data_IF_171375884378
#
_entry.id   IF_171375884378
#
_cell.length_a   1.000
_cell.length_b   1.000
_cell.length_c   1.000
_cell.angle_alpha   90.00
_cell.angle_beta   90.00
_cell.angle_gamma   90.00
#
_symmetry.space_group_name_H-M   'P 1'
#
loop_
_entity.id
_entity.type
_entity.pdbx_description
1 polymer ?
#
# COMPACT_ATOMS: atom_id res chain seq x y z
N UNK A 1 -8.41 10.25 -25.98
CA UNK A 1 -7.05 10.60 -25.68
C UNK A 1 -6.05 9.34 -25.68
N UNK A 2 -4.70 9.64 -26.74
CA UNK A 2 -3.73 8.26 -26.74
C UNK A 2 -2.63 8.82 -26.03
N UNK A 3 -1.82 8.34 -25.18
CA UNK A 3 -0.58 8.64 -24.43
C UNK A 3 0.72 8.11 -25.45
N UNK A 4 0.50 7.62 -26.44
CA UNK A 4 1.45 7.17 -27.02
C UNK A 4 1.22 6.06 -28.24
N UNK A 5 2.31 5.56 -28.68
CA UNK A 5 1.86 4.07 -29.40
C UNK A 5 2.52 3.01 -28.64
N UNK A 6 1.53 1.39 -28.95
CA UNK A 6 2.51 -0.24 -28.65
C UNK A 6 2.49 -0.40 -29.70
N UNK A 7 4.02 -0.59 -29.64
CA UNK A 7 5.34 -1.33 -30.59
C UNK A 7 5.38 -2.92 -30.26
N UNK A 8 4.54 -3.85 -31.22
CA UNK A 8 4.10 -5.26 -31.11
C UNK A 8 5.22 -5.76 -32.19
N UNK A 9 5.79 -7.13 -31.69
CA UNK A 9 6.19 -8.00 -32.56
C UNK A 9 5.06 -8.58 -33.27
N UNK A 10 5.06 -8.76 -34.56
CA UNK A 10 4.00 -8.79 -35.64
C UNK A 10 3.77 -10.52 -35.06
N UNK A 11 5.26 -11.31 -35.36
CA UNK A 11 4.61 -12.40 -35.61
C UNK A 11 4.13 -13.55 -34.33
N UNK A 12 3.25 -14.23 -34.46
CA UNK A 12 2.84 -15.27 -33.12
C UNK A 12 3.73 -15.97 -32.61
N UNK A 13 4.35 -16.72 -33.22
CA UNK A 13 5.32 -17.55 -32.67
C UNK A 13 7.00 -17.03 -32.35
N UNK A 14 6.96 -15.96 -32.63
CA UNK A 14 8.02 -15.18 -31.66
C UNK A 14 7.49 -14.37 -30.79
N UNK A 15 6.17 -14.14 -30.19
CA UNK A 15 5.83 -13.81 -29.30
C UNK A 15 5.50 -14.72 -28.13
N UNK A 16 5.26 -16.26 -28.32
CA UNK A 16 5.45 -17.33 -27.35
C UNK A 16 6.49 -17.34 -27.24
N UNK A 17 7.69 -17.38 -27.92
CA UNK A 17 9.39 -17.67 -27.52
C UNK A 17 9.57 -16.50 -26.92
N UNK A 18 8.79 -15.63 -27.27
CA UNK A 18 9.73 -13.83 -26.18
C UNK A 18 8.75 -14.15 -24.93
N UNK A 19 7.74 -14.88 -24.13
CA UNK A 19 7.16 -14.73 -23.23
C UNK A 19 6.30 -13.56 -22.69
N UNK A 20 6.46 -13.67 -21.13
CA UNK A 20 6.10 -12.40 -20.49
C UNK A 20 7.17 -12.82 -18.99
N UNK A 21 7.37 -11.54 -18.67
CA UNK A 21 7.26 -11.15 -17.12
C UNK A 21 6.60 -11.39 -16.46
N UNK A 22 6.54 -11.17 -15.11
CA UNK A 22 5.24 -10.92 -13.98
C UNK A 22 4.39 -10.06 -14.25
N UNK A 23 4.99 -8.98 -14.88
CA UNK A 23 4.16 -7.58 -14.73
C UNK A 23 3.71 -7.32 -16.42
N UNK A 24 4.35 -7.77 -17.17
CA UNK A 24 4.28 -6.91 -18.91
C UNK A 24 4.85 -8.27 -19.45
N UNK A 25 4.39 -8.12 -20.94
CA UNK A 25 4.20 -9.53 -22.29
C UNK A 25 5.99 -8.94 -22.89
N UNK A 26 6.51 -9.71 -22.85
CA UNK A 26 8.62 -8.96 -23.26
C UNK A 26 8.46 -8.70 -24.94
N UNK A 27 7.14 -8.86 -25.80
CA UNK A 27 7.64 -8.58 -27.09
C UNK A 27 6.39 -7.68 -27.82
N UNK A 28 6.25 -6.75 -26.66
CA UNK A 28 5.62 -5.29 -26.70
C UNK A 28 5.70 -4.24 -25.58
N UNK A 29 5.99 -3.32 -26.54
CA UNK A 29 6.21 -2.03 -25.38
C UNK A 29 5.06 -0.83 -25.61
N UNK A 30 4.93 0.12 -24.55
CA UNK A 30 4.41 1.51 -25.10
C UNK A 30 5.19 2.14 -24.88
N UNK A 31 5.47 3.06 -26.04
CA UNK A 31 6.29 3.97 -26.59
C UNK A 31 5.34 5.26 -26.61
N UNK A 32 5.70 6.11 -25.17
CA UNK A 32 4.93 6.85 -24.81
C UNK A 32 5.34 8.07 -25.61
N UNK A 33 4.02 9.03 -25.76
CA UNK A 33 4.64 11.01 -26.02
C UNK A 33 5.48 11.74 -24.64
N UNK A 34 5.95 12.13 -25.06
CA UNK A 34 6.70 13.17 -24.28
C UNK A 34 6.04 13.66 -23.02
N UNK A 35 5.89 13.76 -21.76
CA UNK A 35 5.02 14.01 -20.83
C UNK A 35 4.90 15.57 -21.24
N UNK A 36 3.83 15.89 -20.61
CA UNK A 36 3.79 17.21 -20.79
C UNK A 36 4.36 18.15 -19.85
N UNK A 37 4.92 19.06 -19.68
CA UNK A 37 6.09 19.90 -19.06
C UNK A 37 5.32 21.17 -19.06
N UNK A 38 5.31 21.56 -17.64
CA UNK A 38 5.01 23.29 -17.62
C UNK A 38 6.34 23.69 -16.44
N UNK A 39 6.57 25.11 -16.84
CA UNK A 39 7.25 26.47 -15.72
C UNK A 39 6.37 26.48 -14.51
N UNK A 40 6.65 26.12 -13.54
CA UNK A 40 6.01 27.26 -12.17
C UNK A 40 7.34 27.65 -10.93
N UNK A 41 6.66 28.88 -10.23
CA UNK A 41 7.64 29.39 -9.66
C UNK A 41 7.00 28.14 -8.61
N UNK A 42 8.44 27.39 -7.43
CA UNK A 42 8.65 27.39 -6.14
C UNK A 42 8.68 28.25 -5.05
N UNK A 43 7.63 28.71 -4.84
CA UNK A 43 7.45 29.16 -3.39
C UNK A 43 7.41 28.50 -2.04
N UNK A 44 8.06 27.46 -1.75
CA UNK A 44 7.82 27.21 -0.20
C UNK A 44 8.69 25.32 -0.42
N UNK A 45 9.03 25.07 0.44
CA UNK A 45 9.54 23.78 0.74
C UNK A 45 8.91 23.50 2.21
N UNK A 46 7.61 22.89 2.32
CA UNK A 46 7.10 22.45 3.12
C UNK A 46 7.92 20.47 3.74
N UNK A 47 7.71 20.10 4.92
CA UNK A 47 7.99 19.04 5.31
C UNK A 47 7.35 17.92 6.03
N UNK A 48 7.11 17.39 5.14
CA UNK A 48 5.62 16.28 5.60
C UNK A 48 6.81 14.82 6.19
N UNK A 49 6.35 14.58 7.68
CA UNK A 49 6.72 13.75 8.69
C UNK A 49 6.00 12.01 8.17
N UNK A 50 6.52 11.30 7.36
CA UNK A 50 5.90 10.24 7.49
C UNK A 50 6.05 8.89 8.25
N UNK A 51 4.99 7.79 8.38
CA UNK A 51 4.90 7.20 9.40
C UNK A 51 5.87 6.42 9.80
N UNK A 52 7.10 5.95 9.26
CA UNK A 52 8.35 5.63 9.85
C UNK A 52 9.34 6.79 10.45
N UNK A 53 8.72 8.09 10.46
CA UNK A 53 9.51 9.42 10.91
C UNK A 53 10.21 10.00 9.61
N UNK A 54 10.40 9.77 8.21
CA UNK A 54 10.91 10.05 7.66
C UNK A 54 10.45 11.51 7.34
N UNK A 55 11.40 12.32 7.06
CA UNK A 55 11.23 13.55 6.33
C UNK A 55 11.02 14.15 4.76
N UNK A 56 10.08 14.04 4.31
CA UNK A 56 9.72 13.86 3.01
C UNK A 56 9.58 15.36 2.77
N UNK A 57 10.91 16.57 1.59
CA UNK A 57 10.48 17.66 0.98
C UNK A 57 9.35 17.57 -0.21
N UNK A 58 8.17 18.89 -0.03
CA UNK A 58 7.11 19.14 -0.74
C UNK A 58 7.82 20.28 -0.98
N UNK A 59 7.73 20.02 -2.33
CA UNK A 59 7.64 21.62 -3.09
C UNK A 59 6.38 22.15 -3.37
N UNK A 60 5.89 23.32 -2.38
CA UNK A 60 5.01 24.63 -2.72
C UNK A 60 5.32 25.27 -4.12
N UNK A 61 3.80 24.88 -5.17
CA UNK A 61 4.41 25.50 -6.19
C UNK A 61 3.46 26.43 -6.68
N UNK A 62 3.43 27.38 -7.19
CA UNK A 62 2.48 28.42 -7.98
C UNK A 62 1.79 27.57 -8.56
N UNK A 63 0.34 27.62 -8.81
CA UNK A 63 -0.44 26.49 -9.66
C UNK A 63 -0.20 26.86 -10.80
N UNK A 64 -0.58 25.75 -11.23
CA UNK A 64 0.33 25.14 -13.02
C UNK A 64 -0.69 24.23 -13.39
N UNK A 65 -1.52 24.43 -14.57
CA UNK A 65 -2.18 23.67 -15.39
C UNK A 65 -1.05 22.87 -16.28
N UNK A 66 -1.45 21.25 -15.63
CA UNK A 66 -0.37 20.40 -16.61
C UNK A 66 -1.26 18.91 -16.42
N UNK A 67 -1.60 18.62 -17.89
CA UNK A 67 -2.05 17.66 -18.34
C UNK A 67 -3.74 17.23 -17.67
N UNK A 68 -3.93 18.69 -17.90
CA UNK A 68 -5.91 18.62 -17.67
C UNK A 68 -5.84 18.97 -15.77
N UNK A 69 -4.82 19.09 -15.22
CA UNK A 69 -5.11 19.42 -14.03
C UNK A 69 -4.52 20.07 -13.12
N UNK A 70 -4.79 21.22 -12.37
CA UNK A 70 -4.23 22.33 -11.78
C UNK A 70 -3.17 21.38 -10.79
N UNK A 71 -1.67 21.84 -11.29
CA UNK A 71 -0.93 21.15 -9.81
C UNK A 71 -0.29 22.13 -8.90
N UNK A 72 -0.61 21.88 -7.86
CA UNK A 72 0.18 23.40 -6.10
C UNK A 72 1.59 22.60 -5.65
N UNK A 73 1.43 21.58 -5.75
CA UNK A 73 2.35 20.42 -4.96
C UNK A 73 3.15 19.37 -5.59
N UNK A 74 4.42 19.29 -5.09
CA UNK A 74 4.93 18.03 -5.98
C UNK A 74 5.99 17.45 -4.88
N UNK A 75 5.94 16.22 -5.00
CA UNK A 75 7.30 15.40 -3.77
C UNK A 75 8.75 16.08 -4.22
N UNK A 76 9.64 16.00 -3.78
CA UNK A 76 10.70 16.45 -3.89
C UNK A 76 11.61 15.22 -3.41
N UNK A 77 10.98 13.99 -3.43
CA UNK A 77 11.88 12.76 -2.92
C UNK A 77 12.45 12.62 -1.64
N UNK A 78 13.87 13.55 -1.40
CA UNK A 78 14.65 13.13 -0.37
C UNK A 78 15.22 14.29 -0.85
N UNK A 79 16.12 14.82 0.49
CA UNK A 79 17.49 15.82 0.57
C UNK A 79 18.41 15.88 -0.27
N UNK A 80 18.69 14.50 -0.25
CA UNK A 80 19.92 14.50 -1.54
C UNK A 80 19.27 14.78 -2.93
N UNK A 81 18.12 14.18 -3.23
CA UNK A 81 18.03 15.03 -4.79
C UNK A 81 17.27 16.01 -4.60
N UNK A 82 17.14 16.81 -3.69
CA UNK A 82 17.00 18.21 -3.71
C UNK A 82 18.63 19.30 -3.78
N UNK A 83 19.28 18.55 -3.32
CA UNK A 83 20.61 18.99 -3.18
C UNK A 83 21.44 18.47 -4.44
N UNK A 84 21.38 17.23 -5.06
CA UNK A 84 21.67 16.91 -6.77
C UNK A 84 21.12 18.00 -7.79
N UNK A 85 19.94 18.18 -7.37
CA UNK A 85 19.19 19.26 -8.60
C UNK A 85 19.31 20.32 -8.20
N UNK A 86 20.05 20.99 -7.07
CA UNK A 86 20.12 22.46 -6.60
C UNK A 86 18.95 23.49 -6.66
N UNK A 87 18.11 22.58 -6.22
CA UNK A 87 16.64 23.41 -6.23
C UNK A 87 16.54 24.36 -4.94
N UNK A 88 16.30 25.20 -5.13
CA UNK A 88 16.11 26.88 -4.07
C UNK A 88 14.43 26.83 -4.05
N UNK A 89 14.10 27.48 -3.25
CA UNK A 89 13.11 28.85 -3.05
C UNK A 89 12.99 29.53 -3.73
N UNK A 90 12.09 30.01 -4.70
CA UNK A 90 12.46 31.34 -5.65
C UNK A 90 12.52 30.99 -6.92
N UNK A 91 13.00 29.50 -6.94
CA UNK A 91 13.05 28.85 -8.65
C UNK A 91 11.84 28.95 -9.59
N UNK A 92 12.16 29.16 -10.79
CA UNK A 92 11.33 28.88 -11.33
C UNK A 92 11.47 27.18 -12.37
N UNK A 93 10.89 26.44 -11.72
CA UNK A 93 11.04 24.94 -12.05
C UNK A 93 10.33 24.36 -13.06
N UNK A 94 10.82 23.24 -13.38
CA UNK A 94 9.63 22.97 -14.79
C UNK A 94 9.32 21.25 -14.34
N UNK A 95 8.15 21.00 -14.24
CA UNK A 95 7.53 19.84 -13.35
C UNK A 95 6.68 19.55 -14.74
N UNK A 96 6.51 17.80 -13.82
CA UNK A 96 6.04 17.04 -15.07
C UNK A 96 5.22 16.06 -14.41
N UNK A 97 3.90 15.31 -15.16
CA UNK A 97 3.69 14.13 -14.21
C UNK A 97 3.69 13.51 -14.42
N UNK A 98 4.79 12.01 -13.98
CA UNK A 98 4.75 10.47 -13.74
C UNK A 98 4.01 9.69 -13.94
N UNK A 99 3.91 8.98 -15.28
CA UNK A 99 2.75 8.58 -15.93
C UNK A 99 1.24 9.14 -15.65
N UNK A 100 0.89 10.39 -15.58
CA UNK A 100 0.16 11.44 -16.07
C UNK A 100 -0.82 11.44 -14.98
N UNK A 101 -0.06 11.39 -13.84
CA UNK A 101 -0.76 10.87 -12.09
C UNK A 101 0.00 11.96 -11.75
N UNK A 102 1.35 11.69 -11.20
CA UNK A 102 2.14 11.89 -10.16
C UNK A 102 2.90 13.55 -10.15
N UNK A 103 2.87 14.72 -9.67
CA UNK A 103 3.73 15.73 -9.78
C UNK A 103 5.03 15.29 -9.59
N UNK A 104 5.89 15.77 -10.21
CA UNK A 104 7.79 15.79 -9.87
C UNK A 104 8.34 16.87 -10.43
N UNK A 105 9.30 17.47 -9.71
CA UNK A 105 10.31 18.69 -10.31
C UNK A 105 11.35 17.93 -11.13
N UNK A 106 11.00 17.89 -12.16
CA UNK A 106 12.55 17.87 -13.00
C UNK A 106 13.68 18.30 -12.73
N UNK A 107 13.66 19.63 -13.01
CA UNK A 107 14.77 20.93 -12.86
C UNK A 107 14.59 21.99 -12.36
N UNK A 108 15.38 23.47 -12.26
CA UNK A 108 15.18 24.48 -12.27
C UNK A 108 15.57 24.84 -13.35
N UNK A 109 15.19 26.18 -13.51
CA UNK A 109 15.85 26.95 -15.05
C UNK A 109 16.82 27.96 -14.57
N UNK A 110 18.02 28.01 -14.82
CA UNK A 110 19.26 28.49 -14.53
C UNK A 110 18.87 29.90 -14.83
N UNK A 111 18.27 30.52 -15.46
CA UNK A 111 18.74 31.83 -16.40
C UNK A 111 17.07 32.49 -15.72
N UNK A 112 16.57 32.05 -14.99
CA UNK A 112 15.51 32.66 -14.50
C UNK A 112 15.78 32.85 -12.92
N UNK A 113 16.87 31.93 -12.59
CA UNK A 113 16.90 31.87 -10.90
C UNK A 113 17.16 32.99 -10.44
N UNK A 114 16.31 34.16 -9.34
CA UNK A 114 16.28 35.28 -8.73
C UNK A 114 17.33 35.15 -8.02
N UNK A 115 18.30 36.45 -7.30
CA UNK A 115 18.99 36.60 -6.38
C UNK A 115 19.07 36.05 -5.02
N UNK A 116 17.81 36.53 -4.52
CA UNK A 116 17.44 36.20 -3.37
C UNK A 116 16.76 34.73 -3.29
N UNK A 117 17.18 33.58 -4.20
CA UNK A 117 16.81 32.12 -4.47
C UNK A 117 17.42 31.35 -2.81
N UNK A 118 16.47 30.89 -1.91
CA UNK A 118 17.45 30.09 -0.83
C UNK A 118 17.48 28.87 -0.81
N UNK A 119 18.32 28.29 -0.64
CA UNK A 119 18.94 26.98 -0.47
C UNK A 119 17.99 26.44 0.23
N UNK A 120 17.63 25.23 0.14
CA UNK A 120 16.53 24.11 0.84
C UNK A 120 17.04 23.25 1.59
N UNK A 121 17.27 23.76 2.85
CA UNK A 121 18.02 22.62 3.92
C UNK A 121 17.35 21.50 4.73
N UNK A 122 17.62 20.71 5.19
CA UNK A 122 16.81 19.61 6.32
C UNK A 122 16.37 20.45 7.55
N UNK A 123 15.65 19.98 8.23
CA UNK A 123 15.48 20.88 9.54
C UNK A 123 16.11 20.35 10.41
N UNK A 124 16.87 20.77 11.23
CA UNK A 124 17.75 20.09 12.50
C UNK A 124 16.64 19.79 13.96
N UNK A 125 15.08 20.18 13.76
CA UNK A 125 14.60 19.67 14.53
C UNK A 125 12.80 19.07 13.74
N UNK A 126 12.38 17.85 14.33
CA UNK A 126 11.34 17.77 13.87
C UNK A 126 9.96 18.59 13.43
N UNK A 127 9.24 18.87 12.32
CA UNK A 127 8.20 20.16 12.01
C UNK A 127 7.09 19.77 12.89
N UNK A 128 6.52 18.87 13.12
CA UNK A 128 6.15 18.00 13.79
C UNK A 128 5.72 18.03 15.29
N UNK A 129 7.07 17.85 15.87
CA UNK A 129 7.52 17.35 17.82
C UNK A 129 8.50 18.41 18.27
N UNK A 130 9.45 18.72 17.20
CA UNK A 130 10.35 19.76 17.69
C UNK A 130 11.71 18.72 18.32
N UNK A 131 11.31 17.17 18.31
CA UNK A 131 12.73 16.62 18.56
C UNK A 131 13.44 16.66 17.93
N UNK A 132 14.90 16.04 18.21
CA UNK A 132 16.05 15.93 16.68
C UNK A 132 15.53 15.30 16.09
N UNK A 133 16.25 15.50 14.79
CA UNK A 133 16.28 14.36 13.52
C UNK A 133 17.86 14.14 12.89
N UNK A 134 17.17 13.25 12.94
CA UNK A 134 18.25 12.33 12.15
C UNK A 134 18.88 11.24 11.02
N UNK A 135 19.45 10.81 10.58
CA UNK A 135 19.68 9.66 9.70
C UNK A 135 19.95 8.13 11.14
N UNK A 136 19.27 7.08 10.11
CA UNK A 136 19.19 5.96 10.86
C UNK A 136 20.62 5.93 11.08
N UNK A 137 21.72 5.73 12.34
CA UNK A 137 23.21 5.36 12.68
C UNK A 137 23.08 4.27 12.34
N UNK A 138 22.21 3.20 12.45
CA UNK A 138 22.42 1.74 11.94
C UNK A 138 22.30 1.03 10.45
N UNK A 139 21.95 2.44 9.95
CA UNK A 139 21.57 2.14 8.44
C UNK A 139 22.67 3.19 7.87
N UNK A 140 24.50 2.73 7.14
CA UNK A 140 24.91 3.88 6.05
C UNK A 140 24.35 4.39 4.72
N UNK A 141 23.45 3.30 4.63
CA UNK A 141 22.77 3.72 3.30
C UNK A 141 21.55 4.51 3.23
N UNK A 142 21.47 5.45 4.77
CA UNK A 142 20.09 5.85 4.51
C UNK A 142 20.50 7.16 3.99
N UNK A 143 19.36 7.67 3.11
CA UNK A 143 19.22 8.31 2.82
C UNK A 143 18.08 9.62 3.00
N UNK A 144 17.29 9.03 3.88
CA UNK A 144 16.11 10.05 4.85
C UNK A 144 16.66 10.31 5.75
N UNK A 145 16.28 12.34 5.89
CA UNK A 145 16.37 12.66 7.68
C UNK A 145 15.30 12.47 8.35
N UNK A 146 14.90 11.65 9.30
CA UNK A 146 14.02 10.62 10.14
C UNK A 146 13.74 11.67 11.43
N UNK A 147 12.55 12.00 12.33
CA UNK A 147 12.50 12.13 13.32
C UNK A 147 12.40 10.98 13.70
N UNK A 148 13.01 10.75 15.27
CA UNK A 148 13.68 9.26 15.90
C UNK A 148 12.37 9.16 17.14
N UNK A 149 11.80 10.28 17.14
CA UNK A 149 10.57 10.64 18.39
C UNK A 149 9.72 9.50 17.89
N UNK A 150 9.86 8.19 18.57
CA UNK A 150 8.24 7.26 18.09
C UNK A 150 7.39 8.20 18.65
N UNK A 151 6.85 8.72 19.63
CA UNK A 151 5.57 9.47 20.24
C UNK A 151 5.33 10.64 19.36
N UNK A 152 5.84 11.02 18.69
CA UNK A 152 5.47 12.36 17.04
C UNK A 152 4.26 11.71 16.82
N UNK A 153 3.80 13.28 16.78
CA UNK A 153 1.92 13.01 16.38
C UNK A 153 1.36 12.62 14.95
N UNK A 154 2.59 13.31 13.92
CA UNK A 154 2.51 12.86 12.49
C UNK A 154 2.58 11.36 12.43
N UNK A 155 3.55 10.66 13.62
CA UNK A 155 4.21 9.84 13.06
C UNK A 155 2.79 8.44 13.45
N UNK A 156 2.23 9.05 14.79
CA UNK A 156 1.33 8.51 15.16
C UNK A 156 0.17 8.59 13.71
N UNK A 157 -0.36 9.76 13.52
CA UNK A 157 -1.18 9.36 12.67
C UNK A 157 -1.09 8.89 11.43
N UNK A 158 -0.06 9.09 11.06
CA UNK A 158 0.60 8.26 9.53
C UNK A 158 0.90 6.95 9.85
N UNK A 159 0.76 6.25 11.08
CA UNK A 159 1.12 4.83 11.57
C UNK A 159 -1.24 4.45 11.24
N UNK A 160 -1.36 4.97 11.95
CA UNK A 160 -3.12 5.04 11.87
C UNK A 160 -3.36 5.25 10.50
N UNK A 161 -3.86 5.97 9.77
CA UNK A 161 -3.76 6.12 8.33
C UNK A 161 -3.27 4.62 7.81
N UNK A 162 -1.91 3.99 7.82
CA UNK A 162 -1.55 3.13 6.97
C UNK A 162 -2.46 1.70 7.71
N UNK A 163 -2.27 1.67 9.15
CA UNK A 163 -3.20 0.53 9.39
C UNK A 163 -4.37 0.32 9.36
N UNK A 164 -5.40 1.12 8.82
CA UNK A 164 -6.76 1.57 8.57
C UNK A 164 -6.56 1.32 7.35
N UNK A 165 -5.49 1.49 6.39
CA UNK A 165 -5.97 1.76 4.84
C UNK A 165 -6.52 0.09 4.55
N UNK A 166 -6.77 0.33 3.07
CA UNK A 166 -8.09 -0.96 2.75
C UNK A 166 -6.90 -2.23 2.09
N UNK A 167 -5.49 -2.28 2.31
CA UNK A 167 -4.74 -3.18 2.07
C UNK A 167 -4.05 -3.40 3.58
N UNK A 168 -4.43 -2.37 4.25
CA UNK A 168 -3.84 -3.19 5.95
C UNK A 168 -5.10 -3.52 6.49
N UNK A 169 -5.71 -2.90 7.62
CA UNK A 169 -6.67 -3.73 9.04
C UNK A 169 -8.34 -3.10 7.54
N UNK A 170 -8.50 -2.51 6.45
CA UNK A 170 -9.73 -2.36 6.22
C UNK A 170 -10.36 -1.74 7.24
N UNK A 171 -10.05 -0.74 8.15
CA UNK A 171 -11.02 0.06 8.46
C UNK A 171 -11.80 1.11 8.07
N UNK A 172 -12.92 1.10 7.61
CA UNK A 172 -13.89 2.02 6.76
C UNK A 172 -14.46 3.28 7.71
N UNK A 173 -13.88 4.33 7.25
CA UNK A 173 -14.29 5.76 7.90
C UNK A 173 -13.60 6.14 9.74
N UNK A 174 -11.88 5.25 8.96
CA UNK A 174 -10.73 6.18 9.89
C UNK A 174 -10.35 7.34 8.40
N UNK A 175 -10.86 8.09 8.68
CA UNK A 175 -10.15 9.03 7.54
C UNK A 175 -9.28 10.21 8.20
N UNK A 176 -8.00 10.81 7.40
CA UNK A 176 -7.39 11.61 7.63
C UNK A 176 -7.77 12.68 8.52
N UNK A 177 -8.89 13.69 8.57
CA UNK A 177 -9.46 14.03 9.27
C UNK A 177 -9.99 13.51 10.45
N UNK A 178 -10.46 12.79 10.84
CA UNK A 178 -10.35 11.83 12.24
C UNK A 178 -9.45 11.44 12.93
N UNK A 179 -8.22 10.53 11.87
CA UNK A 179 -6.49 10.29 12.76
C UNK A 179 -6.56 11.42 13.30
N UNK A 180 -6.41 12.99 12.92
CA UNK A 180 -5.85 13.80 13.43
C UNK A 180 -6.70 14.19 14.91
N UNK A 181 -7.87 14.26 15.03
CA UNK A 181 -8.84 14.23 16.09
C UNK A 181 -8.45 13.10 16.80
N UNK A 182 -8.26 12.14 16.47
CA UNK A 182 -8.24 11.28 17.61
C UNK A 182 -6.83 11.24 18.45
N UNK A 183 -5.63 11.68 17.06
CA UNK A 183 -4.31 11.94 18.51
C UNK A 183 -4.08 13.19 18.61
N UNK A 184 -5.00 14.47 18.66
CA UNK A 184 -4.54 15.58 19.03
C UNK A 184 -5.39 15.52 20.48
N UNK A 185 -6.62 15.06 20.71
CA UNK A 185 -7.14 14.72 21.95
C UNK A 185 -6.58 13.15 22.34
N UNK A 186 -5.39 12.96 22.27
CA UNK A 186 -4.88 11.78 23.03
C UNK A 186 -5.39 10.35 23.39
N UNK A 187 -6.48 10.50 22.39
CA UNK A 187 -7.40 9.14 22.27
C UNK A 187 -6.96 7.91 21.74
N UNK A 188 -6.02 8.06 21.19
CA UNK A 188 -5.24 7.25 20.42
C UNK A 188 -4.10 7.54 20.40
N UNK A 189 -2.79 6.40 20.40
CA UNK A 189 -1.56 7.06 20.56
C UNK A 189 -0.92 5.39 20.10
N UNK A 190 -1.41 4.40 20.30
CA UNK A 190 -1.12 3.30 19.44
C UNK A 190 -2.15 2.71 18.46
N UNK A 191 -2.42 2.04 17.68
CA UNK A 191 -2.95 1.20 16.77
C UNK A 191 -3.74 -0.01 17.57
N UNK A 192 -3.25 -0.09 18.89
CA UNK A 192 -4.03 -1.01 19.83
C UNK A 192 -5.22 -0.44 20.24
N UNK A 193 -5.11 1.14 20.84
CA UNK A 193 -5.93 2.19 21.40
C UNK A 193 -7.38 2.17 20.43
N UNK A 194 -7.62 1.79 19.27
CA UNK A 194 -8.66 1.73 18.75
C UNK A 194 -9.45 0.75 18.57
N UNK A 195 -9.12 -0.25 19.98
CA UNK A 195 -9.88 -1.85 19.89
C UNK A 195 -10.59 -1.55 20.99
N UNK A 196 -10.90 -0.02 21.82
CA UNK A 196 -10.94 0.57 23.23
C UNK A 196 -12.06 1.61 23.10
N UNK A 197 -11.91 2.22 21.73
CA UNK A 197 -12.96 3.30 21.59
C UNK A 197 -14.35 3.25 21.16
N UNK A 198 -15.33 3.43 22.11
CA UNK A 198 -16.43 3.47 22.16
C UNK A 198 -17.19 4.36 21.63
N UNK A 199 -19.03 4.23 21.26
CA UNK A 199 -19.46 5.23 20.30
C UNK A 199 -19.78 7.02 20.96
N UNK A 200 -19.38 6.73 22.74
CA UNK A 200 -19.57 8.12 23.37
C UNK A 200 -18.53 8.76 23.00
N UNK A 201 -17.42 8.68 22.97
CA UNK A 201 -15.84 9.26 23.10
C UNK A 201 -16.02 9.67 21.70
N UNK A 202 -16.37 9.04 20.94
CA UNK A 202 -16.35 9.25 19.26
C UNK A 202 -17.20 10.61 19.53
N UNK A 203 -18.47 10.32 19.72
CA UNK A 203 -19.42 11.24 19.67
C UNK A 203 -19.09 12.69 19.89
N UNK A 204 -17.89 12.63 21.11
CA UNK A 204 -17.60 13.81 20.86
C UNK A 204 -16.77 14.80 20.43
N UNK A 205 -16.33 13.98 18.91
CA UNK A 205 -15.52 14.93 18.12
C UNK A 205 -16.43 15.43 16.73
N UNK A 206 -15.47 16.24 16.27
CA UNK A 206 -16.26 17.47 15.49
C UNK A 206 -16.42 16.13 14.26
N UNK A 207 -18.00 16.69 13.67
CA UNK A 207 -18.47 16.10 12.52
C UNK A 207 -18.70 14.14 12.97
N UNK A 208 -18.62 13.84 14.36
CA UNK A 208 -18.96 12.55 14.35
C UNK A 208 -20.67 12.68 15.18
N UNK A 209 -21.34 11.87 14.29
CA UNK A 209 -22.50 11.50 14.46
C UNK A 209 -23.06 9.80 15.02
N UNK A 210 -23.88 10.26 16.08
CA UNK A 210 -23.96 8.67 16.43
C UNK A 210 -24.41 7.57 15.17
N UNK A 211 -24.53 7.79 14.26
CA UNK A 211 -24.61 6.71 13.54
C UNK A 211 -22.87 6.72 12.71
N UNK A 212 -22.19 7.34 12.76
CA UNK A 212 -20.90 7.44 11.62
C UNK A 212 -19.83 6.89 13.44
N UNK A 213 -19.88 7.17 14.52
CA UNK A 213 -19.39 6.87 15.25
C UNK A 213 -19.88 5.13 15.50
N UNK A 214 -20.92 4.57 15.39
CA UNK A 214 -21.54 3.08 15.40
C UNK A 214 -20.30 2.32 13.94
N UNK A 215 -20.67 3.01 12.76
CA UNK A 215 -20.07 2.27 11.76
C UNK A 215 -18.45 2.29 12.09
N UNK A 216 -17.97 3.09 12.58
CA UNK A 216 -16.53 2.89 12.70
C UNK A 216 -15.83 2.23 13.77
N UNK A 217 -16.66 2.08 15.02
CA UNK A 217 -16.54 1.31 16.08
C UNK A 217 -16.57 -0.25 15.48
N UNK A 218 -17.89 -0.52 14.26
CA UNK A 218 -17.97 -2.01 13.71
C UNK A 218 -17.26 -1.99 12.82
N UNK A 219 -16.66 -1.30 12.11
CA UNK A 219 -15.75 -1.51 10.95
C UNK A 219 -13.81 -1.66 12.21
N UNK A 220 -14.17 -1.15 13.09
CA UNK A 220 -12.68 -1.56 13.78
C UNK A 220 -12.91 -3.27 14.67
N UNK A 221 -13.98 -3.21 14.82
CA UNK A 221 -14.62 -4.95 15.48
C UNK A 221 -13.89 -5.71 14.02
N UNK A 222 -14.93 -5.93 12.94
CA UNK A 222 -14.75 -6.09 11.98
C UNK A 222 -13.08 -6.39 11.65
N UNK A 223 -12.34 -5.64 11.96
CA UNK A 223 -11.00 -5.83 11.39
C UNK A 223 -10.24 -6.80 12.08
N UNK A 224 -10.78 -7.39 13.70
CA UNK A 224 -10.22 -8.36 14.20
C UNK A 224 -9.81 -9.81 13.55
N UNK A 225 -10.84 -10.05 12.68
CA UNK A 225 -10.67 -11.38 12.10
C UNK A 225 -9.58 -11.32 10.60
N UNK A 226 -9.16 -9.60 10.08
CA UNK A 226 -8.37 -10.04 9.16
C UNK A 226 -7.10 -10.94 9.01
N UNK A 227 -6.43 -11.39 8.01
CA UNK A 227 -5.62 -12.32 8.57
C UNK A 227 -4.23 -11.55 8.49
N UNK A 228 -3.41 -12.79 9.51
CA UNK A 228 -1.92 -11.91 9.89
C UNK A 228 -0.81 -11.52 8.55
N UNK A 229 -1.48 -11.32 7.53
CA UNK A 229 -0.82 -11.33 6.09
C UNK A 229 -0.76 -9.59 6.38
N UNK A 230 -2.15 -9.22 6.51
CA UNK A 230 -2.76 -7.92 6.94
C UNK A 230 -2.49 -6.87 7.83
N UNK A 231 -2.60 -7.86 9.20
CA UNK A 231 -1.72 -7.43 10.35
C UNK A 231 -0.41 -7.28 10.35
N UNK A 232 0.60 -8.26 9.78
CA UNK A 232 2.37 -7.83 9.59
C UNK A 232 2.19 -6.68 8.35
N UNK A 233 1.17 -6.52 7.01
CA UNK A 233 1.50 -4.95 6.77
C UNK A 233 1.47 -3.99 7.19
N UNK A 234 0.30 -3.86 8.12
CA UNK A 234 -0.42 -3.20 8.94
C UNK A 234 0.50 -2.19 10.18
N UNK A 235 1.23 -3.28 10.59
CA UNK A 235 2.03 -3.11 11.88
C UNK A 235 3.75 -2.23 11.43
N UNK A 236 3.38 -1.89 10.05
CA UNK A 236 4.52 -1.13 9.24
C UNK A 236 6.05 -1.18 9.33
N UNK A 237 6.01 -2.26 9.76
CA UNK A 237 7.43 -3.09 9.78
C UNK A 237 8.62 -2.46 8.66
N UNK A 238 9.35 -1.77 8.76
CA UNK A 238 10.09 -1.40 7.90
C UNK A 238 10.73 -2.06 6.85
N UNK A 239 10.95 -1.75 5.60
CA UNK A 239 11.28 -2.62 4.28
C UNK A 239 9.83 -3.44 3.96
N UNK A 240 9.34 -4.00 4.91
CA UNK A 240 7.82 -5.21 5.18
C UNK A 240 7.23 -4.40 4.07
N UNK A 241 6.88 -4.97 2.62
CA UNK A 241 5.38 -4.46 1.99
C UNK A 241 4.63 -5.66 2.39
N UNK A 242 3.85 -4.64 1.33
CA UNK A 242 2.22 -6.15 1.14
C UNK A 242 2.67 -7.23 0.79
N UNK A 243 3.24 -7.57 -0.09
CA UNK A 243 4.35 -8.97 -0.88
C UNK A 243 4.42 -9.48 0.55
N UNK A 244 5.86 -8.96 0.96
CA UNK A 244 6.72 -9.85 1.88
C UNK A 244 5.73 -10.10 3.14
N UNK A 245 5.04 -8.83 3.43
CA UNK A 245 4.08 -9.69 4.52
C UNK A 245 3.26 -10.63 4.41
N UNK A 246 2.48 -10.86 3.35
CA UNK A 246 2.08 -12.42 2.87
C UNK A 246 2.88 -13.18 2.89
N UNK A 247 3.84 -13.07 2.44
CA UNK A 247 5.04 -14.25 2.46
C UNK A 247 5.56 -14.66 3.87
N UNK A 248 5.86 -13.93 4.56
CA UNK A 248 5.94 -13.90 5.90
C UNK A 248 4.94 -14.90 6.54
N UNK A 249 3.90 -14.93 6.53
CA UNK A 249 2.89 -15.08 7.04
C UNK A 249 2.75 -16.26 6.83
N UNK A 250 2.70 -16.72 5.20
CA UNK A 250 2.75 -18.03 5.17
C UNK A 250 3.60 -19.42 5.27
N UNK A 251 5.14 -18.09 5.49
CA UNK A 251 6.40 -19.07 5.96
C UNK A 251 5.94 -19.80 7.38
N UNK A 252 5.59 -18.08 7.81
CA UNK A 252 6.04 -18.81 9.49
C UNK A 252 4.95 -19.06 10.22
N UNK A 253 3.40 -18.92 9.39
CA UNK A 253 2.03 -19.01 9.91
C UNK A 253 1.58 -18.70 11.32
N UNK A 254 2.57 -18.02 12.41
CA UNK A 254 1.96 -17.44 13.29
C UNK A 254 2.56 -16.22 13.14
N UNK A 255 2.29 -15.14 14.14
CA UNK A 255 3.01 -14.25 14.96
C UNK A 255 4.11 -14.46 15.87
N UNK A 256 3.89 -15.58 16.79
CA UNK A 256 4.98 -15.84 17.71
C UNK A 256 6.01 -16.98 16.86
N UNK A 257 5.65 -17.42 15.75
CA UNK A 257 6.63 -18.11 15.22
C UNK A 257 7.66 -17.03 14.34
N UNK A 258 7.23 -16.03 14.09
CA UNK A 258 8.01 -14.89 12.86
C UNK A 258 8.61 -13.65 13.77
N UNK A 259 8.10 -13.86 15.51
CA UNK A 259 8.93 -13.00 16.23
C UNK A 259 10.12 -14.01 16.78
N UNK A 260 10.01 -15.14 16.69
CA UNK A 260 11.42 -16.29 17.15
C UNK A 260 12.16 -16.44 16.54
N UNK A 261 11.97 -16.14 15.16
CA UNK A 261 12.49 -16.22 13.74
C UNK A 261 13.98 -15.54 13.75
N UNK A 262 15.02 -15.97 13.62
CA UNK A 262 16.26 -15.84 13.58
C UNK A 262 16.79 -15.11 12.19
N UNK A 263 17.48 -14.44 11.81
CA UNK A 263 17.81 -13.21 10.55
C UNK A 263 18.18 -14.49 9.77
N UNK A 264 18.99 -15.71 9.77
CA UNK A 264 18.89 -17.12 8.32
C UNK A 264 17.68 -17.70 8.33
N UNK A 265 16.47 -17.45 9.03
CA UNK A 265 15.43 -18.28 8.73
C UNK A 265 14.56 -17.20 8.28
N UNK A 266 14.70 -15.62 8.35
CA UNK A 266 13.99 -15.31 7.84
C UNK A 266 14.28 -14.72 6.68
N UNK A 267 15.66 -15.12 6.04
CA UNK A 267 16.45 -15.09 4.52
C UNK A 267 15.84 -16.20 4.30
N UNK A 268 15.34 -17.26 4.25
CA UNK A 268 14.90 -18.12 4.06
C UNK A 268 13.07 -17.83 2.97
N UNK A 269 13.18 -16.55 3.05
CA UNK A 269 12.00 -16.44 2.82
C UNK A 269 12.26 -15.46 1.09
N UNK A 270 11.17 -15.77 0.07
CA UNK A 270 11.38 -15.59 -0.93
C UNK A 270 10.81 -13.78 -0.84
N UNK A 271 12.32 -12.90 -1.37
CA UNK A 271 12.14 -11.46 -1.73
C UNK A 271 12.66 -11.24 -0.08
N UNK A 272 12.68 -11.96 0.73
CA UNK A 272 13.56 -11.46 2.11
C UNK A 272 15.05 -11.24 1.79
N UNK A 273 15.88 -10.25 2.04
CA UNK A 273 17.63 -10.57 2.23
C UNK A 273 17.97 -9.83 3.25
N UNK A 274 19.25 -9.69 3.98
CA UNK A 274 19.81 -10.03 4.90
C UNK A 274 19.33 -8.50 5.80
N UNK A 275 19.08 -7.44 4.91
CA UNK A 275 19.38 -6.16 5.26
C UNK A 275 17.49 -6.60 5.75
N UNK A 276 16.32 -7.15 5.16
CA UNK A 276 14.91 -6.98 5.32
C UNK A 276 15.31 -7.48 6.78
N UNK A 277 15.72 -8.84 6.91
CA UNK A 277 15.69 -10.04 8.02
C UNK A 277 15.92 -8.73 9.44
N UNK A 278 16.86 -7.69 9.21
CA UNK A 278 17.60 -7.62 10.36
C UNK A 278 16.47 -6.51 10.64
N UNK A 279 16.10 -5.52 9.73
CA UNK A 279 14.91 -4.88 10.27
C UNK A 279 13.79 -5.59 10.75
N UNK A 280 13.18 -6.61 10.05
CA UNK A 280 12.22 -6.95 11.12
C UNK A 280 12.79 -7.65 12.47
N UNK A 281 14.33 -8.31 12.52
CA UNK A 281 14.52 -8.55 14.16
C UNK A 281 14.71 -7.60 14.71
N UNK A 282 15.01 -6.25 14.49
CA UNK A 282 15.21 -4.94 15.29
C UNK A 282 13.55 -4.70 15.76
N UNK A 283 12.91 -4.67 14.87
CA UNK A 283 11.59 -4.03 14.98
C UNK A 283 11.03 -5.22 16.32
N UNK A 284 11.11 -6.56 16.07
CA UNK A 284 10.52 -7.38 17.43
C UNK A 284 11.52 -7.58 18.61
N UNK A 285 12.73 -6.71 18.57
CA UNK A 285 13.19 -7.06 19.41
C UNK A 285 12.91 -5.81 20.58
N UNK A 286 12.31 -4.55 19.94
CA UNK A 286 11.74 -3.49 20.66
C UNK A 286 10.70 -3.95 21.82
N UNK A 287 10.66 -4.14 22.89
CA UNK A 287 10.11 -4.39 23.94
C UNK A 287 8.36 -3.43 23.32
N UNK A 288 8.62 -2.15 22.99
CA UNK A 288 6.91 -1.44 22.90
C UNK A 288 6.24 -2.58 21.87
N UNK A 289 6.90 -2.46 20.85
CA UNK A 289 6.61 -3.41 19.86
C UNK A 289 6.03 -4.97 20.20
N UNK A 290 6.70 -5.39 20.96
CA UNK A 290 6.17 -6.10 21.76
C UNK A 290 5.00 -6.06 21.94
N UNK A 291 4.77 -5.15 23.38
CA UNK A 291 4.19 -4.68 23.79
C UNK A 291 2.65 -4.60 23.14
N UNK A 292 2.76 -3.48 21.68
CA UNK A 292 1.82 -3.60 20.97
C UNK A 292 1.14 -4.88 20.48
N UNK A 293 2.30 -5.71 20.29
CA UNK A 293 1.56 -6.94 19.31
C UNK A 293 0.90 -7.64 20.48
N UNK A 294 1.15 -7.51 21.46
CA UNK A 294 0.00 -8.28 23.28
C UNK A 294 -0.93 -7.66 23.04
N UNK A 295 -1.12 -6.44 23.17
CA UNK A 295 -2.34 -5.59 23.22
C UNK A 295 -3.29 -5.90 22.25
N UNK A 296 -2.87 -6.05 20.98
CA UNK A 296 -3.93 -6.80 19.43
C UNK A 296 -4.17 -7.81 20.10
N UNK A 297 -3.34 -8.67 20.86
CA UNK A 297 -3.73 -10.44 20.61
C UNK A 297 -4.84 -10.28 21.97
N UNK A 298 -4.50 -9.73 23.28
CA UNK A 298 -5.69 -9.26 23.78
C UNK A 298 -7.03 -8.25 23.50
N UNK A 299 -6.78 -7.48 22.11
CA UNK A 299 -7.82 -7.10 21.82
C UNK A 299 -8.81 -8.16 21.15
N UNK A 300 -8.22 -9.03 20.87
CA UNK A 300 -8.94 -10.74 20.31
C UNK A 300 -8.53 -10.02 18.35
N UNK A 301 -7.59 -9.77 17.79
CA UNK A 301 -6.72 -9.70 16.57
C UNK A 301 -6.19 -11.37 16.11
N UNK A 302 -6.92 -11.71 15.27
CA UNK A 302 -6.00 -13.00 14.91
C UNK A 302 -4.33 -13.16 14.46
N UNK A 303 -3.77 -13.73 14.94
CA UNK A 303 -2.28 -13.91 15.22
C UNK A 303 -1.51 -14.83 14.45
N UNK A 304 -2.61 -15.73 13.53
CA UNK A 304 -2.35 -17.01 12.88
C UNK A 304 -2.86 -16.59 10.94
N UNK A 305 -1.87 -16.75 10.43
CA UNK A 305 -1.69 -16.85 9.05
C UNK A 305 -3.42 -17.55 8.41
N UNK A 306 -3.89 -17.33 7.34
CA UNK A 306 -4.63 -18.48 6.58
C UNK A 306 -3.93 -19.75 6.42
N UNK A 307 -4.86 -20.74 7.26
CA UNK A 307 -4.54 -22.24 6.28
C UNK A 307 -4.83 -21.89 5.14
N UNK A 308 -4.23 -22.21 4.49
CA UNK A 308 -4.09 -23.06 2.89
C UNK A 308 -4.61 -24.15 3.36
N UNK A 309 -5.87 -24.02 2.96
CA UNK A 309 -6.56 -25.49 3.86
C UNK A 309 -5.49 -26.92 2.55
N UNK A 310 -4.99 -27.32 2.70
CA UNK A 310 -4.64 -28.27 1.87
C UNK A 310 -5.46 -29.71 1.69
N UNK A 311 -6.18 -29.16 0.91
CA UNK A 311 -7.93 -29.66 1.02
C UNK A 311 -9.09 -28.79 1.17
N UNK A 312 -10.03 -29.42 0.09
CA UNK A 312 -11.22 -28.19 0.06
C UNK A 312 -11.61 -29.04 -1.36
N UNK A 313 -13.18 -28.09 -1.59
CA UNK A 313 -13.60 -28.76 -3.05
C UNK A 313 -13.02 -28.07 -4.03
N UNK A 314 -12.33 -26.99 -3.46
CA UNK A 314 -11.66 -26.37 -4.85
C UNK A 314 -10.06 -26.13 -4.75
N UNK A 315 -9.41 -27.20 -3.86
CA UNK A 315 -8.18 -27.56 -4.03
C UNK A 315 -7.31 -27.67 -4.68
N UNK A 316 -6.05 -27.46 -6.08
CA UNK A 316 -5.60 -27.64 -7.03
C UNK A 316 -6.14 -26.90 -8.05
N UNK A 317 -7.03 -25.83 -7.69
CA UNK A 317 -8.07 -25.37 -8.57
C UNK A 317 -7.21 -23.88 -8.61
N UNK A 318 -7.44 -23.02 -9.91
CA UNK A 318 -6.41 -21.57 -10.06
C UNK A 318 -7.94 -21.07 -10.80
N UNK A 319 -8.31 -20.13 -10.63
CA UNK A 319 -9.32 -19.10 -10.28
C UNK A 319 -9.03 -17.40 -10.97
N UNK A 320 -9.38 -16.80 -11.87
CA UNK A 320 -9.33 -15.87 -12.26
C UNK A 320 -10.78 -14.65 -12.23
N UNK A 321 -10.68 -13.96 -11.55
CA UNK A 321 -12.41 -13.26 -11.81
C UNK A 321 -12.41 -11.91 -12.48
N UNK A 322 -13.39 -11.33 -13.53
CA UNK A 322 -13.52 -10.94 -14.24
C UNK A 322 -14.97 -10.12 -14.09
N UNK A 323 -15.30 -8.57 -14.19
CA UNK A 323 -16.64 -8.34 -13.63
C UNK A 323 -16.75 -8.10 -12.49
N UNK A 324 -18.22 -7.25 -11.67
CA UNK A 324 -18.49 -7.26 -10.68
C UNK A 324 -19.52 -8.27 -10.38
N UNK A 325 -18.50 -8.81 -9.17
CA UNK A 325 -19.74 -10.40 -8.15
C UNK A 325 -20.56 -9.26 -7.63
N UNK A 326 -21.93 -10.37 -7.37
CA UNK A 326 -23.11 -9.92 -6.36
C UNK A 326 -22.69 -10.53 -4.82
N UNK A 327 -21.42 -11.38 -4.90
CA UNK A 327 -21.41 -11.91 -3.17
C UNK A 327 -20.15 -11.21 -2.69
N UNK A 328 -20.05 -9.84 -3.25
CA UNK A 328 -19.06 -8.54 -2.73
C UNK A 328 -17.90 -8.16 -3.74
N UNK A 329 -17.13 -7.60 -2.38
CA UNK A 329 -15.88 -7.19 -3.30
C UNK A 329 -15.09 -8.61 -4.10
N UNK A 330 -13.95 -7.71 -5.11
CA UNK A 330 -13.47 -8.96 -5.62
C UNK A 330 -12.05 -9.24 -4.81
N UNK A 331 -11.86 -8.26 -4.16
CA UNK A 331 -10.85 -8.94 -2.78
C UNK A 331 -11.19 -9.95 -1.67
N UNK A 332 -12.35 -9.65 -1.31
CA UNK A 332 -13.48 -10.78 -0.60
C UNK A 332 -13.62 -11.95 -1.32
N UNK A 333 -13.93 -11.67 -2.39
CA UNK A 333 -14.22 -13.51 -3.15
C UNK A 333 -12.83 -13.98 -3.08
N UNK A 334 -11.93 -13.03 -3.79
CA UNK A 334 -10.46 -13.86 -3.78
C UNK A 334 -10.27 -14.75 -2.63
N UNK A 335 -10.16 -13.75 -1.41
CA UNK A 335 -10.02 -14.42 0.13
C UNK A 335 -10.89 -15.87 0.18
N UNK A 336 -12.17 -15.74 -0.13
CA UNK A 336 -13.02 -16.92 0.11
C UNK A 336 -12.60 -18.47 -0.61
N UNK A 337 -12.06 -18.20 -2.22
CA UNK A 337 -11.79 -18.93 -2.72
C UNK A 337 -10.51 -19.18 -2.64
N UNK A 338 -9.60 -18.95 -1.89
CA UNK A 338 -8.45 -18.93 -0.62
C UNK A 338 -8.65 -19.76 0.25
N UNK A 339 -9.85 -19.68 1.33
CA UNK A 339 -9.91 -20.40 1.92
C UNK A 339 -10.53 -21.40 2.44
N UNK A 340 -11.21 -21.85 0.61
CA UNK A 340 -11.63 -23.43 0.05
C UNK A 340 -10.42 -24.01 -0.52
N UNK A 341 -8.90 -23.73 -0.26
CA UNK A 341 -7.66 -24.41 -0.70
C UNK A 341 -7.78 -23.98 -2.27
N UNK A 342 -8.57 -23.18 -2.92
CA UNK A 342 -8.40 -22.84 -4.52
C UNK A 342 -7.28 -21.45 -4.41
N UNK A 343 -6.46 -21.22 -5.11
CA UNK A 343 -5.64 -20.66 -6.07
C UNK A 343 -6.26 -19.24 -6.74
N UNK A 344 -5.72 -17.95 -6.76
CA UNK A 344 -6.69 -16.34 -7.47
C UNK A 344 -5.77 -15.85 -8.35
N UNK A 345 -5.98 -15.96 -9.48
CA UNK A 345 -4.60 -14.97 -10.39
C UNK A 345 -5.51 -13.95 -10.49
N UNK A 346 -4.61 -13.16 -10.97
CA UNK A 346 -4.92 -11.78 -12.23
C UNK A 346 -5.02 -11.74 -13.48
N UNK A 347 -4.48 -12.84 -14.50
CA UNK A 347 -4.14 -13.41 -15.53
C UNK A 347 -4.43 -14.44 -15.92
N UNK A 348 -5.70 -14.59 -17.18
CA UNK A 348 -5.70 -16.04 -17.49
C UNK A 348 -4.70 -16.58 -18.10
N UNK A 349 -4.43 -17.68 -17.91
CA UNK A 349 -2.86 -18.18 -18.03
C UNK A 349 -3.64 -20.26 -18.68
N UNK A 350 -2.56 -20.70 -19.36
CA UNK A 350 -2.58 -22.25 -19.17
C UNK A 350 -3.48 -23.04 -17.77
N UNK A 351 -2.46 -22.41 -16.86
CA UNK A 351 -2.59 -22.70 -15.34
C UNK A 351 -3.75 -22.58 -14.64
N UNK A 352 -4.68 -21.33 -15.48
CA UNK A 352 -5.88 -21.01 -14.85
C UNK A 352 -6.96 -21.91 -15.30
N UNK A 353 -7.66 -22.96 -14.28
CA UNK A 353 -9.04 -24.06 -14.28
C UNK A 353 -10.08 -23.52 -14.61
N UNK A 354 -10.07 -21.72 -13.81
CA UNK A 354 -11.68 -21.50 -14.40
C UNK A 354 -11.59 -19.74 -14.23
N UNK A 355 -12.61 -19.46 -14.95
CA UNK A 355 -12.31 -17.79 -15.45
C UNK A 355 -13.97 -17.04 -14.76
N UNK A 356 -13.91 -16.80 -13.74
CA UNK A 356 -15.24 -16.76 -12.78
C UNK A 356 -15.85 -15.20 -13.74
N UNK A 357 -17.03 -15.30 -13.96
CA UNK A 357 -17.63 -13.89 -14.89
C UNK A 357 -18.90 -13.32 -14.05
N UNK A 358 -18.51 -12.20 -13.48
CA UNK A 358 -20.10 -11.38 -12.80
C UNK A 358 -20.52 -10.14 -13.71
N UNK A 359 -21.11 -9.45 -13.46
CA UNK A 359 -21.75 -8.40 -14.70
C UNK A 359 -20.22 -7.70 -14.77
N UNK A 360 -20.77 -6.78 -16.01
CA UNK A 360 -19.85 -6.10 -16.91
C UNK A 360 -18.69 -6.59 -17.08
N UNK A 361 -17.98 -8.05 -17.62
CA UNK A 361 -16.86 -8.53 -17.63
C UNK A 361 -15.74 -8.15 -18.31
N UNK A 362 -14.70 -7.88 -18.22
CA UNK A 362 -13.64 -7.49 -19.01
C UNK A 362 -13.16 -8.36 -20.35
N UNK A 363 -13.82 -7.74 -21.20
CA UNK A 363 -13.56 -8.39 -22.68
C UNK A 363 -11.70 -9.50 -22.60
N UNK A 364 -11.15 -8.09 -22.38
CA UNK A 364 -9.83 -9.11 -22.37
C UNK A 364 -9.23 -10.20 -22.32
N UNK A 365 -9.75 -10.47 -21.06
CA UNK A 365 -9.91 -11.90 -19.87
C UNK A 365 -10.88 -12.96 -20.37
N UNK A 366 -12.08 -12.71 -21.07
CA UNK A 366 -12.95 -13.44 -21.40
C UNK A 366 -12.25 -13.59 -22.98
N UNK A 367 -11.77 -13.22 -24.04
CA UNK A 367 -11.40 -13.51 -25.12
C UNK A 367 -9.99 -14.23 -24.73
N UNK A 368 -9.08 -13.89 -23.88
CA UNK A 368 -8.56 -15.00 -23.26
C UNK A 368 -8.41 -16.25 -22.86
N UNK A 369 -9.28 -16.13 -22.15
CA UNK A 369 -10.20 -17.56 -21.55
C UNK A 369 -10.83 -18.37 -22.67
N UNK A 370 -11.04 -18.01 -23.85
CA UNK A 370 -11.82 -18.78 -24.96
C UNK A 370 -10.26 -19.00 -25.97
N UNK A 371 -9.79 -18.48 -26.06
CA UNK A 371 -8.54 -19.15 -26.75
C UNK A 371 -7.69 -19.72 -26.31
N UNK A 372 -7.94 -19.72 -24.52
CA UNK A 372 -7.11 -20.41 -24.32
C UNK A 372 -7.80 -22.22 -23.59
N UNK A 373 -8.65 -22.06 -24.46
CA UNK A 373 -9.64 -23.52 -23.47
C UNK A 373 -9.87 -23.24 -21.94
N UNK A 374 -9.84 -22.43 -21.67
CA UNK A 374 -9.92 -21.72 -19.91
C UNK A 374 -11.95 -21.96 -19.51
N UNK A 375 -12.16 -22.88 -19.31
CA UNK A 375 -13.69 -22.78 -19.13
C UNK A 375 -14.17 -21.62 -18.21
N UNK A 376 -15.19 -21.28 -18.35
CA UNK A 376 -15.55 -19.33 -18.25
C UNK A 376 -16.68 -20.28 -17.42
N UNK A 377 -17.28 -19.48 -16.04
CA UNK A 377 -18.35 -19.91 -15.09
C UNK A 377 -18.89 -18.79 -14.21
N UNK A 378 -19.91 -19.03 -13.68
CA UNK A 378 -20.71 -17.72 -13.75
C UNK A 378 -20.58 -17.69 -11.97
N UNK A 379 -20.59 -16.99 -11.86
CA UNK A 379 -21.00 -16.63 -9.88
C UNK A 379 -21.65 -17.74 -9.19
N UNK A 380 -22.76 -18.29 -9.69
CA UNK A 380 -23.95 -19.20 -9.06
C UNK A 380 -23.07 -20.41 -9.06
N UNK A 381 -21.81 -20.80 -10.27
CA UNK A 381 -21.52 -22.12 -10.30
C UNK A 381 -19.98 -21.76 -8.96
N UNK A 382 -19.27 -21.27 -9.09
CA UNK A 382 -18.80 -20.68 -8.08
C UNK A 382 -19.38 -21.14 -6.99
N UNK A 383 -20.70 -20.37 -6.58
CA UNK A 383 -21.12 -20.85 -5.22
C UNK A 383 -21.49 -22.31 -4.51
N UNK A 384 -21.92 -23.04 -5.78
CA UNK A 384 -22.34 -24.31 -6.06
C UNK A 384 -20.80 -25.22 -5.80
N UNK A 385 -19.69 -24.79 -6.36
CA UNK A 385 -18.28 -25.34 -6.23
C UNK A 385 -18.13 -24.98 -4.68
N UNK A 386 -17.99 -24.08 -4.30
CA UNK A 386 -18.17 -23.94 -3.03
C UNK A 386 -19.09 -24.38 -1.86
N UNK A 387 -19.80 -25.27 -2.20
CA UNK A 387 -20.70 -25.97 -0.98
C UNK A 387 -22.33 -25.45 -0.72
N UNK A 388 -22.09 -24.73 -1.94
CA UNK A 388 -23.53 -23.91 -1.64
C UNK A 388 -24.63 -24.69 -2.22
N UNK A 389 -25.21 -26.04 -1.61
CA UNK A 389 -26.47 -26.91 -1.77
C UNK A 389 -26.81 -27.15 -0.27
N UNK A 390 -27.60 -25.95 0.34
CA UNK A 390 -28.25 -26.69 1.33
C UNK A 390 -29.60 -26.16 0.77
N UNK A 391 -30.06 -27.55 -0.16
CA UNK A 391 -31.89 -27.59 -0.48
C UNK A 391 -32.94 -26.81 -0.19
N UNK A 392 -33.38 -26.26 -0.19
CA UNK A 392 -34.82 -26.46 0.53
C UNK A 392 -35.33 -27.64 0.09
N UNK A 393 -35.76 -28.30 0.87
CA UNK A 393 -36.84 -29.39 0.99
C UNK A 393 -37.70 -28.63 2.52
#
# INVERSE_FOLDING_TARGET
PIDGLVIKVDSRAQRERLGATAKSPRWAVAFKYPAETARTLLKDVTFQVGKTGAITPVAELEPVLLAGTVVKRASLHNFQEVERKDLRVGDTVEVQKAAEIIPQVLRYIPELRPPDARPVVPPEVCPSCGSPVGKDPDDPTEVFIRCLNLSCPAQIRERLLHYASRRAMDITGLGEALAVQLVQNSLVRTPADLYRLDVETLCGLDRMAEKSARNLVDAIQASKARPLSRLLFALGIRMVGEQTAADLARHFRTMDALMAAEVDALCRVDGVGERVARSIRQFFALPANRELIEQLRQAGLRMDADTERSGGPLAGKVFVITGTLEMGSRDAAQERIRALGGQTADTVTKRTSFLVVGSDPGSAKLEKARKLGVPIITEADLSRMMGGDRESS
#
